data_IF_970781237360
#
_entry.id   IF_970781237360
#
_cell.length_a   1.000
_cell.length_b   1.000
_cell.length_c   1.000
_cell.angle_alpha   90.00
_cell.angle_beta   90.00
_cell.angle_gamma   90.00
#
_symmetry.space_group_name_H-M   'P 1'
#
loop_
_entity.id
_entity.type
_entity.pdbx_description
1 polymer ?
#
# COMPACT_ATOMS: atom_id res chain seq x y z
N UNK A 1 -50.31 9.60 -56.39
CA UNK A 1 -50.67 8.08 -56.26
C UNK A 1 -49.41 7.37 -55.49
N UNK A 2 -49.86 7.27 -53.82
CA UNK A 2 -51.18 7.14 -53.52
C UNK A 2 -50.54 5.85 -52.48
N UNK A 3 -50.90 5.97 -50.60
CA UNK A 3 -51.51 5.42 -49.82
C UNK A 3 -49.96 4.27 -49.12
N UNK A 4 -49.89 3.94 -47.43
CA UNK A 4 -50.78 4.43 -46.67
C UNK A 4 -50.31 3.41 -45.14
N UNK A 5 -50.53 4.05 -44.69
CA UNK A 5 -50.95 3.54 -43.23
C UNK A 5 -50.42 2.19 -42.40
N UNK A 6 -49.86 2.72 -40.90
CA UNK A 6 -49.84 1.17 -40.24
C UNK A 6 -48.97 2.06 -38.88
N UNK A 7 -49.29 2.56 -38.13
CA UNK A 7 -50.08 1.95 -37.25
C UNK A 7 -49.51 1.18 -35.93
N UNK A 8 -48.94 1.57 -34.67
CA UNK A 8 -48.15 0.80 -33.57
C UNK A 8 -47.89 2.07 -32.30
N UNK A 9 -48.03 2.37 -31.92
CA UNK A 9 -48.58 2.64 -30.23
C UNK A 9 -47.86 1.78 -29.49
N UNK A 10 -46.50 1.95 -28.96
CA UNK A 10 -46.01 1.51 -27.61
C UNK A 10 -44.95 2.11 -26.73
N UNK A 11 -45.33 2.81 -25.66
CA UNK A 11 -44.67 3.38 -24.58
C UNK A 11 -43.94 2.64 -23.55
N UNK A 12 -42.29 2.74 -23.30
CA UNK A 12 -41.93 2.78 -21.98
C UNK A 12 -41.24 3.84 -21.36
N UNK A 13 -41.76 4.72 -20.60
CA UNK A 13 -41.53 5.76 -19.95
C UNK A 13 -40.23 5.20 -19.34
N UNK A 14 -38.73 5.16 -19.12
CA UNK A 14 -37.89 4.82 -18.65
C UNK A 14 -37.82 5.79 -17.15
N UNK A 15 -38.66 5.53 -15.99
CA UNK A 15 -38.47 6.42 -14.89
C UNK A 15 -37.64 7.00 -14.57
N UNK A 16 -36.93 8.23 -15.61
CA UNK A 16 -36.32 9.34 -14.85
C UNK A 16 -36.78 9.46 -13.21
N UNK A 17 -35.53 8.56 -12.66
CA UNK A 17 -35.99 9.42 -10.89
C UNK A 17 -35.24 11.09 -10.99
N UNK A 18 -35.91 11.50 -10.98
CA UNK A 18 -36.11 13.30 -11.00
C UNK A 18 -35.68 13.42 -9.54
N UNK A 19 -34.18 14.08 -9.51
CA UNK A 19 -33.52 14.29 -8.05
C UNK A 19 -34.65 15.19 -7.28
N UNK A 20 -35.18 14.33 -6.57
CA UNK A 20 -36.34 15.58 -5.17
C UNK A 20 -35.56 16.40 -5.24
N UNK A 21 -35.45 17.81 -6.01
CA UNK A 21 -35.08 19.04 -6.01
C UNK A 21 -35.84 19.65 -4.72
N UNK A 22 -35.48 20.06 -3.78
CA UNK A 22 -35.99 21.15 -2.72
C UNK A 22 -36.35 22.17 -3.68
N UNK A 23 -37.63 22.36 -3.23
CA UNK A 23 -37.78 24.36 -3.48
C UNK A 23 -37.14 24.92 -2.84
N UNK A 24 -36.31 25.09 -1.84
CA UNK A 24 -35.25 25.74 -1.54
C UNK A 24 -33.85 25.19 -1.57
N UNK A 25 -33.13 26.18 -1.05
CA UNK A 25 -31.29 26.12 -1.23
C UNK A 25 -31.18 25.25 -0.11
N UNK A 26 -31.12 24.06 0.29
CA UNK A 26 -30.40 23.98 2.04
C UNK A 26 -29.05 24.17 1.65
N UNK A 27 -28.47 25.39 2.20
CA UNK A 27 -27.20 25.70 2.17
C UNK A 27 -26.29 25.04 3.28
N UNK A 28 -27.07 24.67 4.48
CA UNK A 28 -26.61 23.89 5.61
C UNK A 28 -26.96 22.73 5.56
N UNK A 29 -27.08 21.51 4.65
CA UNK A 29 -27.22 20.33 5.08
C UNK A 29 -28.00 19.80 3.41
N UNK A 30 -28.57 19.12 3.41
CA UNK A 30 -29.74 17.84 2.28
C UNK A 30 -31.26 18.54 2.38
N UNK A 31 -31.50 17.56 1.35
CA UNK A 31 -32.63 18.03 1.07
C UNK A 31 -34.09 16.32 1.03
N UNK A 32 -33.98 16.40 2.09
CA UNK A 32 -35.33 15.21 2.27
C UNK A 32 -36.71 15.10 1.99
N UNK A 33 -36.96 15.28 0.78
CA UNK A 33 -38.07 14.98 0.24
C UNK A 33 -38.56 16.60 -0.38
N UNK A 34 -39.27 17.45 0.30
CA UNK A 34 -39.67 18.72 0.01
C UNK A 34 -38.94 19.59 1.55
N UNK A 35 -38.09 18.93 2.20
CA UNK A 35 -37.60 19.69 3.88
C UNK A 35 -36.16 19.87 3.97
N UNK A 36 -35.89 20.92 4.07
CA UNK A 36 -33.77 20.95 4.30
C UNK A 36 -33.91 20.33 5.46
N UNK A 37 -33.24 18.83 5.30
CA UNK A 37 -32.50 18.87 6.97
C UNK A 37 -30.85 18.93 7.27
N UNK A 38 -31.28 20.25 8.48
CA UNK A 38 -29.81 21.20 8.17
C UNK A 38 -28.75 20.03 9.10
N UNK A 39 -27.54 20.47 9.10
CA UNK A 39 -26.57 19.23 9.62
C UNK A 39 -26.75 19.30 11.01
N UNK A 40 -27.18 20.06 11.84
CA UNK A 40 -27.36 19.70 13.44
C UNK A 40 -28.93 18.61 13.76
N UNK A 41 -29.57 17.86 12.60
CA UNK A 41 -30.69 17.12 12.72
C UNK A 41 -30.17 16.27 11.50
N UNK A 42 -29.35 16.02 11.03
CA UNK A 42 -28.74 14.78 10.11
C UNK A 42 -29.05 13.62 11.02
N UNK A 43 -29.51 12.49 10.46
CA UNK A 43 -28.96 11.32 11.06
C UNK A 43 -28.60 10.26 9.83
N UNK A 44 -28.33 8.90 10.16
CA UNK A 44 -27.67 7.61 9.31
C UNK A 44 -28.69 7.23 8.32
N UNK A 45 -29.68 7.98 8.46
CA UNK A 45 -30.60 7.43 7.63
C UNK A 45 -31.60 9.06 6.23
N UNK A 46 -30.58 10.17 6.39
CA UNK A 46 -30.68 11.32 5.62
C UNK A 46 -29.65 12.32 6.12
N UNK A 47 -28.00 12.01 5.02
CA UNK A 47 -26.93 12.57 5.26
C UNK A 47 -26.41 13.14 3.61
N UNK A 48 -26.05 14.24 3.84
CA UNK A 48 -25.07 15.12 2.95
C UNK A 48 -25.33 16.39 3.11
N UNK A 49 -25.25 17.12 1.95
CA UNK A 49 -24.51 18.64 2.30
C UNK A 49 -25.13 19.58 0.60
N UNK A 50 -24.08 20.67 0.96
CA UNK A 50 -24.78 21.47 -0.28
C UNK A 50 -26.18 21.24 -1.21
N UNK A 51 -27.40 21.16 -0.76
CA UNK A 51 -28.51 21.05 -0.94
C UNK A 51 -28.86 19.48 -1.67
N UNK A 52 -28.22 18.88 -1.88
CA UNK A 52 -28.36 17.46 -2.57
C UNK A 52 -29.06 16.93 -1.62
N UNK A 53 -30.42 16.01 -2.38
CA UNK A 53 -30.90 14.91 -2.11
C UNK A 53 -30.12 14.38 -0.89
N UNK A 54 -31.12 14.47 0.76
CA UNK A 54 -29.97 13.42 1.31
C UNK A 54 -30.41 11.59 1.06
N UNK A 55 -29.19 10.77 1.61
CA UNK A 55 -29.16 9.79 1.16
C UNK A 55 -28.91 9.10 2.43
N UNK A 56 -29.47 7.56 2.85
CA UNK A 56 -28.87 6.81 4.18
C UNK A 56 -27.32 6.30 3.72
N UNK A 57 -26.86 6.23 5.33
CA UNK A 57 -25.69 6.28 5.30
C UNK A 57 -25.63 4.67 4.62
N UNK A 58 -24.31 3.94 4.71
CA UNK A 58 -24.33 2.55 4.81
C UNK A 58 -24.56 2.22 6.37
N UNK A 59 -24.85 0.32 6.31
CA UNK A 59 -24.64 -0.03 7.70
C UNK A 59 -23.52 0.59 8.49
N UNK A 60 -23.88 0.64 9.91
CA UNK A 60 -23.19 0.85 10.65
C UNK A 60 -22.50 2.59 10.94
N UNK A 61 -22.99 3.48 9.52
CA UNK A 61 -22.27 4.44 9.60
C UNK A 61 -23.38 5.40 10.69
N UNK A 62 -22.54 6.84 10.95
CA UNK A 62 -23.24 7.56 11.07
C UNK A 62 -23.00 9.02 10.24
N UNK A 63 -23.96 9.89 9.87
CA UNK A 63 -23.92 11.18 9.36
C UNK A 63 -23.22 12.36 10.30
N UNK A 64 -21.55 13.25 9.88
CA UNK A 64 -21.26 14.26 10.61
C UNK A 64 -21.30 15.40 9.55
N UNK A 65 -22.11 16.70 9.49
CA UNK A 65 -21.73 17.39 9.15
C UNK A 65 -22.08 17.12 7.58
N UNK A 66 -23.25 16.71 7.23
CA UNK A 66 -23.67 16.13 5.59
C UNK A 66 -22.63 15.12 5.24
N UNK A 67 -21.99 14.92 5.49
CA UNK A 67 -21.10 13.23 5.30
C UNK A 67 -21.19 12.32 5.95
N UNK A 68 -21.28 10.78 5.60
CA UNK A 68 -21.01 9.61 5.55
C UNK A 68 -19.98 9.14 6.57
N UNK A 69 -19.74 9.40 7.69
CA UNK A 69 -18.60 8.62 8.28
C UNK A 69 -18.89 7.39 8.85
N UNK A 70 -17.56 6.45 8.65
CA UNK A 70 -17.52 5.60 9.81
C UNK A 70 -17.36 5.94 11.38
N UNK A 71 -17.59 4.82 12.04
CA UNK A 71 -17.59 5.17 13.34
C UNK A 71 -15.92 5.47 14.17
N UNK A 72 -15.88 6.37 14.84
CA UNK A 72 -14.48 6.05 15.56
C UNK A 72 -13.99 4.85 15.57
N UNK A 73 -12.33 4.79 15.51
CA UNK A 73 -11.96 3.52 15.57
C UNK A 73 -12.49 2.48 14.78
N UNK A 74 -13.09 2.68 13.81
CA UNK A 74 -12.72 1.90 12.92
C UNK A 74 -12.16 1.67 11.65
N UNK A 75 -11.95 0.54 10.75
CA UNK A 75 -10.94 0.48 9.40
C UNK A 75 -10.88 1.77 8.81
N UNK A 76 -9.70 2.56 8.74
CA UNK A 76 -9.20 3.56 8.11
C UNK A 76 -9.45 4.72 8.73
N UNK A 77 -9.94 4.54 9.94
CA UNK A 77 -10.43 6.07 11.06
C UNK A 77 -9.18 6.03 11.93
N UNK A 78 -9.36 7.38 11.87
CA UNK A 78 -7.86 8.18 12.66
C UNK A 78 -7.48 7.39 13.87
N UNK A 79 -6.66 7.33 14.38
CA UNK A 79 -5.74 7.05 15.46
C UNK A 79 -4.22 7.70 15.78
N UNK A 80 -4.24 7.37 16.99
CA UNK A 80 -2.84 7.86 17.30
C UNK A 80 -2.64 6.16 18.17
N UNK A 81 -3.07 5.46 19.03
CA UNK A 81 -2.27 4.07 19.21
C UNK A 81 -3.80 3.33 18.67
N UNK A 82 -3.44 1.92 18.58
CA UNK A 82 -4.00 0.56 18.34
C UNK A 82 -5.07 0.60 19.73
N UNK A 83 -4.88 1.12 20.88
CA UNK A 83 -6.10 1.26 21.56
C UNK A 83 -7.62 1.98 21.05
N UNK A 84 -7.15 2.96 20.24
CA UNK A 84 -8.22 3.87 19.57
C UNK A 84 -9.13 3.10 18.47
N UNK A 85 -8.31 2.04 17.80
CA UNK A 85 -9.00 1.12 16.65
C UNK A 85 -10.42 0.17 17.61
N UNK A 86 -11.27 0.79 18.42
CA UNK A 86 -11.97 -0.38 19.02
C UNK A 86 -13.03 -0.68 18.15
N UNK A 87 -13.63 -0.27 16.98
CA UNK A 87 -14.39 -0.54 15.99
C UNK A 87 -13.76 -1.76 14.65
N UNK A 88 -12.40 -2.00 14.69
CA UNK A 88 -12.12 -2.84 13.61
C UNK A 88 -12.26 -4.44 14.66
N UNK A 89 -13.18 -5.18 13.59
CA UNK A 89 -13.03 -6.84 13.84
C UNK A 89 -12.20 -6.99 14.34
N UNK A 90 -11.81 -7.62 15.26
CA UNK A 90 -10.94 -8.80 16.27
C UNK A 90 -10.81 -10.17 15.93
N UNK A 91 -10.44 -11.24 16.33
CA UNK A 91 -10.30 -12.61 16.24
C UNK A 91 -8.53 -12.64 15.84
N UNK A 92 -8.88 -13.88 15.40
CA UNK A 92 -7.63 -14.58 14.97
C UNK A 92 -7.99 -14.76 13.27
N UNK A 93 -6.95 -14.85 13.00
CA UNK A 93 -7.04 -15.30 11.31
C UNK A 93 -6.28 -16.78 11.28
N UNK A 94 -7.75 -18.06 10.62
CA UNK A 94 -7.34 -19.41 10.43
C UNK A 94 -6.69 -19.65 9.12
N UNK A 95 -5.47 -20.09 8.42
CA UNK A 95 -5.39 -20.78 7.46
C UNK A 95 -4.93 -22.45 7.56
N UNK A 96 -5.79 -23.52 7.15
CA UNK A 96 -5.82 -24.63 7.05
C UNK A 96 -6.00 -24.82 8.55
N UNK A 97 -4.63 -25.39 9.41
CA UNK A 97 -4.69 -25.64 11.21
C UNK A 97 -4.07 -24.82 11.49
N UNK A 98 -3.75 -23.88 11.04
CA UNK A 98 -2.60 -22.66 11.43
C UNK A 98 -3.46 -21.73 12.05
N UNK A 99 -3.28 -21.08 13.03
CA UNK A 99 -4.13 -19.21 13.19
C UNK A 99 -3.26 -18.66 13.83
N UNK A 100 -3.54 -17.56 13.20
CA UNK A 100 -2.73 -16.51 13.47
C UNK A 100 -3.34 -15.59 14.46
N UNK A 101 -2.63 -14.62 15.64
CA UNK A 101 -3.92 -13.40 15.90
C UNK A 101 -3.30 -12.43 14.87
N UNK A 102 -4.77 -12.01 14.82
CA UNK A 102 -5.16 -10.78 14.07
C UNK A 102 -4.89 -9.71 15.15
N UNK A 103 -3.79 -8.88 14.73
CA UNK A 103 -3.85 -7.49 15.63
C UNK A 103 -4.60 -6.51 14.70
N UNK A 104 -5.28 -5.69 15.48
CA UNK A 104 -5.59 -4.90 15.51
C UNK A 104 -4.79 -3.58 15.84
N UNK A 105 -4.30 -2.69 14.96
CA UNK A 105 -3.39 -1.43 15.18
C UNK A 105 -3.85 -0.40 14.73
N UNK A 106 -3.25 0.88 15.08
CA UNK A 106 -2.78 2.09 14.31
C UNK A 106 -2.03 2.09 13.26
N UNK A 107 -1.92 1.83 12.08
CA UNK A 107 -0.77 2.85 11.31
C UNK A 107 -0.40 3.71 11.19
N UNK A 108 0.67 4.49 11.56
CA UNK A 108 1.07 6.12 12.14
C UNK A 108 2.17 6.22 11.00
N UNK A 109 2.88 4.94 10.24
CA UNK A 109 3.54 5.59 8.74
C UNK A 109 3.64 4.20 7.90
N UNK A 110 4.08 4.22 6.74
CA UNK A 110 4.05 3.00 5.42
C UNK A 110 5.11 2.22 6.45
N UNK A 111 5.42 0.99 6.05
CA UNK A 111 6.28 -0.44 6.28
C UNK A 111 7.51 -0.01 5.57
N UNK A 112 7.43 0.97 4.41
CA UNK A 112 8.31 0.72 3.37
C UNK A 112 8.82 2.90 2.88
N UNK A 113 9.70 3.00 3.02
CA UNK A 113 9.65 4.56 2.80
C UNK A 113 9.26 5.39 4.16
N UNK A 114 8.32 4.81 4.66
CA UNK A 114 7.87 5.38 6.28
C UNK A 114 7.09 6.77 6.28
N UNK A 115 6.45 7.01 4.65
CA UNK A 115 5.53 8.12 4.88
C UNK A 115 4.12 8.28 5.86
N UNK A 116 4.27 9.35 6.28
CA UNK A 116 3.07 9.35 7.64
C UNK A 116 1.89 9.44 7.22
N UNK A 117 0.68 8.20 7.98
CA UNK A 117 -0.32 7.98 7.48
C UNK A 117 -0.99 9.27 8.24
N UNK A 118 -1.58 10.49 7.81
CA UNK A 118 -2.18 11.44 8.17
C UNK A 118 -3.29 11.27 9.14
N UNK A 119 -2.93 11.58 10.62
CA UNK A 119 -3.84 11.29 11.48
C UNK A 119 -4.34 9.88 12.00
N UNK A 120 -3.07 9.21 12.08
CA UNK A 120 -3.06 7.40 11.97
C UNK A 120 -4.45 7.10 11.30
N UNK A 121 -3.86 5.61 11.15
CA UNK A 121 -4.79 4.55 10.52
C UNK A 121 -5.32 3.08 10.67
N UNK A 122 -6.33 3.34 11.70
CA UNK A 122 -6.84 2.56 11.94
C UNK A 122 -7.42 0.67 11.05
N UNK A 123 -6.37 -0.38 11.30
CA UNK A 123 -6.43 -1.38 10.63
C UNK A 123 -6.03 -2.34 11.29
N UNK A 124 -6.51 -3.95 10.24
CA UNK A 124 -5.96 -5.20 11.07
C UNK A 124 -5.16 -6.22 9.86
N UNK A 125 -4.38 -7.14 10.46
CA UNK A 125 -3.79 -7.88 9.42
C UNK A 125 -5.22 -8.45 8.62
N UNK A 126 -4.94 -9.00 7.43
CA UNK A 126 -6.05 -9.84 6.83
C UNK A 126 -5.61 -10.71 6.15
N UNK A 127 -6.16 -12.13 5.45
CA UNK A 127 -5.72 -12.55 4.36
C UNK A 127 -6.88 -12.81 3.33
N UNK A 128 -8.03 -12.03 3.29
CA UNK A 128 -9.08 -11.87 2.37
C UNK A 128 -10.11 -10.90 3.16
N UNK A 129 -11.06 -10.40 1.88
CA UNK A 129 -11.91 -9.20 2.49
C UNK A 129 -12.69 -9.48 3.38
N UNK A 130 -13.22 -10.91 3.69
CA UNK A 130 -13.97 -11.58 4.72
C UNK A 130 -13.20 -10.93 6.37
N UNK A 131 -12.26 -10.85 5.80
CA UNK A 131 -11.46 -10.48 7.55
C UNK A 131 -11.82 -9.39 7.64
N UNK A 132 -12.04 -8.45 6.70
CA UNK A 132 -12.44 -6.84 7.07
C UNK A 132 -13.93 -6.42 7.60
N UNK A 133 -14.49 -7.58 7.30
CA UNK A 133 -15.54 -7.09 7.21
C UNK A 133 -16.47 -6.66 6.32
N UNK A 134 -17.65 -5.90 5.92
CA UNK A 134 -18.64 -5.38 5.10
C UNK A 134 -17.95 -4.27 3.94
N UNK A 135 -17.44 -3.36 5.13
CA UNK A 135 -17.60 -2.13 4.66
C UNK A 135 -15.76 -1.75 4.40
N UNK A 136 -14.89 -2.87 4.50
CA UNK A 136 -13.31 -2.83 3.73
C UNK A 136 -13.15 -4.39 3.02
N UNK A 137 -11.81 -3.91 2.97
CA UNK A 137 -11.12 -4.73 1.83
C UNK A 137 -10.01 -5.16 2.73
N UNK A 138 -9.54 -6.22 1.95
CA UNK A 138 -8.01 -7.10 2.49
C UNK A 138 -7.17 -6.55 1.16
N UNK A 139 -6.75 -5.54 1.37
CA UNK A 139 -5.38 -4.82 0.47
C UNK A 139 -4.02 -6.04 0.62
N UNK A 140 -3.94 -7.01 -0.49
CA UNK A 140 -2.77 -8.04 -0.46
C UNK A 140 -1.59 -7.16 -1.12
N UNK A 141 -0.67 -7.66 -0.11
CA UNK A 141 0.67 -7.24 -0.70
C UNK A 141 0.92 -6.41 -1.75
N UNK A 142 0.33 -5.23 -1.42
CA UNK A 142 0.88 -3.91 -1.99
C UNK A 142 2.09 -3.38 -1.83
N UNK A 143 3.24 -4.01 -1.82
CA UNK A 143 4.29 -3.57 -1.56
C UNK A 143 4.68 -2.52 -1.91
N UNK A 144 3.57 -1.94 -3.02
CA UNK A 144 4.08 -0.81 -3.90
C UNK A 144 3.25 0.26 -3.34
N UNK A 145 2.10 0.55 -2.29
CA UNK A 145 2.28 1.78 -1.36
C UNK A 145 2.81 1.92 -0.21
N UNK A 146 4.25 1.10 -0.05
CA UNK A 146 4.91 1.18 1.13
C UNK A 146 4.70 0.49 1.76
N UNK A 147 3.30 -0.50 1.56
CA UNK A 147 3.36 -1.54 2.97
C UNK A 147 3.51 -2.84 2.37
N UNK A 148 4.11 -3.55 3.40
CA UNK A 148 4.19 -4.65 3.18
C UNK A 148 3.80 -5.61 3.83
N UNK A 149 2.64 -5.19 4.88
CA UNK A 149 2.14 -6.61 5.52
C UNK A 149 0.41 -5.78 4.64
N UNK A 150 -0.37 -7.27 4.45
CA UNK A 150 -1.80 -7.04 3.60
C UNK A 150 -2.56 -6.50 4.78
N UNK A 151 -3.17 -5.61 4.80
CA UNK A 151 -3.89 -4.63 5.59
C UNK A 151 -5.32 -4.78 5.31
N UNK A 152 -6.50 -4.18 6.17
CA UNK A 152 -7.39 -3.85 5.67
C UNK A 152 -7.70 -2.69 5.51
N UNK A 153 -8.55 -1.98 4.56
CA UNK A 153 -8.82 -0.58 4.15
C UNK A 153 -10.15 -0.26 3.90
N UNK A 154 -11.45 0.62 3.91
CA UNK A 154 -12.21 0.95 3.94
C UNK A 154 -12.72 0.97 2.08
N UNK A 155 -13.73 0.22 2.05
CA UNK A 155 -13.91 0.40 0.38
C UNK A 155 -14.67 1.94 0.29
N UNK A 156 -14.29 2.46 -1.15
CA UNK A 156 -14.72 3.68 -1.75
C UNK A 156 -15.78 3.58 -2.79
N UNK A 157 -15.81 4.83 -3.20
CA UNK A 157 -16.71 4.95 -4.82
C UNK A 157 -18.31 5.16 -4.71
N UNK A 158 -18.84 4.50 -5.38
CA UNK A 158 -20.15 4.59 -5.74
C UNK A 158 -20.78 3.99 -4.65
N UNK A 159 -21.84 4.47 -3.54
CA UNK A 159 -22.42 3.89 -2.52
C UNK A 159 -21.97 3.80 -1.38
N UNK A 160 -20.38 4.35 -1.33
CA UNK A 160 -19.73 3.93 -0.16
C UNK A 160 -19.11 5.69 0.28
N UNK A 161 -18.40 5.86 1.10
CA UNK A 161 -18.13 6.76 1.27
C UNK A 161 -16.84 7.54 1.04
N UNK A 162 -16.54 8.67 0.56
CA UNK A 162 -15.03 8.93 -0.16
C UNK A 162 -14.18 8.44 1.00
N UNK A 163 -12.94 8.76 0.89
CA UNK A 163 -11.53 8.47 1.30
C UNK A 163 -11.55 9.53 2.58
N UNK A 164 -11.16 9.83 3.44
CA UNK A 164 -10.27 10.52 4.21
C UNK A 164 -9.03 11.62 3.52
N UNK A 165 -9.39 12.87 3.99
CA UNK A 165 -8.47 13.49 3.32
C UNK A 165 -6.60 12.74 3.58
N UNK A 166 -5.92 13.64 2.66
CA UNK A 166 -4.58 12.47 2.24
C UNK A 166 -4.69 11.09 2.26
N UNK A 167 -6.13 10.51 1.61
CA UNK A 167 -6.05 9.47 1.25
C UNK A 167 -6.69 9.33 -0.47
N UNK A 168 -6.10 8.07 -1.18
CA UNK A 168 -7.37 8.31 -2.58
C UNK A 168 -7.73 6.86 -2.34
N UNK A 169 -9.09 7.28 -3.34
CA UNK A 169 -10.11 6.12 -3.64
C UNK A 169 -9.25 5.39 -4.77
N UNK A 170 -8.65 4.30 -4.54
CA UNK A 170 -7.99 3.34 -5.69
C UNK A 170 -9.03 2.11 -6.29
N UNK A 171 -9.48 1.86 -7.38
CA UNK A 171 -9.88 1.64 -8.00
C UNK A 171 -9.16 -0.19 -8.87
N UNK A 172 -8.90 -1.18 -8.12
CA UNK A 172 -8.41 -2.44 -9.04
C UNK A 172 -9.61 -3.29 -9.31
N UNK A 173 -9.53 -3.54 -10.50
CA UNK A 173 -10.50 -4.26 -10.90
C UNK A 173 -12.07 -3.90 -10.57
N UNK A 174 -12.91 -4.88 -9.98
CA UNK A 174 -14.22 -4.57 -9.23
C UNK A 174 -14.50 -3.93 -7.45
N UNK A 175 -12.83 -3.96 -7.68
CA UNK A 175 -12.32 -3.53 -5.69
C UNK A 175 -12.26 -2.03 -5.91
N UNK A 176 -12.65 -1.27 -4.72
CA UNK A 176 -12.45 0.23 -4.87
C UNK A 176 -11.82 -0.04 -3.33
N UNK A 177 -11.10 1.22 -2.72
CA UNK A 177 -10.26 1.45 -1.48
C UNK A 177 -9.49 2.25 -1.08
N UNK A 178 -9.29 3.25 0.16
CA UNK A 178 -8.98 3.91 0.56
C UNK A 178 -7.58 3.78 0.77
N UNK A 179 -6.62 4.28 0.09
CA UNK A 179 -5.00 4.20 0.05
C UNK A 179 -4.22 5.74 0.67
N UNK A 180 -3.24 5.83 1.46
CA UNK A 180 -2.19 6.67 1.34
C UNK A 180 -2.51 7.58 0.08
N UNK A 181 -2.94 9.22 0.09
CA UNK A 181 -2.20 9.50 -1.45
C UNK A 181 -1.05 10.06 -1.53
N UNK A 182 -0.14 10.37 -2.99
CA UNK A 182 0.81 10.32 -2.81
C UNK A 182 1.51 11.59 -2.46
N UNK A 183 2.60 12.46 -2.25
CA UNK A 183 2.89 13.81 -1.63
C UNK A 183 2.12 14.76 -3.22
N UNK A 184 1.78 14.07 -4.07
CA UNK A 184 1.61 15.48 -4.65
C UNK A 184 0.16 15.01 -5.26
N UNK A 185 -0.95 14.25 -4.22
CA UNK A 185 -2.47 13.92 -4.49
C UNK A 185 -2.84 13.43 -5.34
N UNK A 186 -1.61 12.93 -5.96
CA UNK A 186 -2.10 11.71 -7.23
C UNK A 186 -2.51 10.72 -6.64
N UNK A 187 -3.04 9.33 -7.42
CA UNK A 187 -3.27 8.57 -7.02
C UNK A 187 -2.00 7.71 -6.59
N UNK A 188 -1.14 7.83 -7.11
CA UNK A 188 0.68 7.81 -6.75
C UNK A 188 1.81 8.66 -7.53
N UNK A 189 2.35 9.05 -6.71
CA UNK A 189 3.70 9.75 -7.75
C UNK A 189 4.03 8.30 -8.04
N UNK A 190 4.05 8.21 -9.25
CA UNK A 190 5.25 7.13 -9.72
C UNK A 190 6.30 7.43 -8.92
N UNK A 191 6.89 6.55 -8.12
CA UNK A 191 8.43 7.07 -7.60
C UNK A 191 9.00 7.02 -8.76
N UNK A 192 9.12 8.57 -9.23
CA UNK A 192 9.54 9.11 -10.15
C UNK A 192 11.06 9.33 -9.97
N UNK A 193 11.74 8.36 -9.88
CA UNK A 193 13.42 8.44 -10.19
C UNK A 193 14.19 8.90 -10.80
N UNK A 194 13.21 10.54 -11.29
CA UNK A 194 13.58 10.96 -12.57
C UNK A 194 13.97 10.50 -13.56
N UNK A 195 13.68 10.99 -14.80
CA UNK A 195 13.76 10.61 -16.46
C UNK A 195 15.34 9.63 -16.73
N UNK A 196 15.99 8.94 -15.28
CA UNK A 196 17.05 8.20 -15.57
C UNK A 196 17.83 8.92 -14.50
N UNK A 197 17.90 8.80 -13.06
CA UNK A 197 18.64 9.43 -12.03
C UNK A 197 19.27 8.79 -11.09
N UNK A 198 20.02 7.82 -11.54
CA UNK A 198 21.39 7.80 -10.78
C UNK A 198 21.93 8.04 -9.29
N UNK A 199 21.93 6.75 -8.66
CA UNK A 199 23.13 6.09 -7.85
C UNK A 199 22.69 4.86 -7.77
N UNK A 200 23.30 3.89 -8.50
CA UNK A 200 24.34 2.48 -8.16
C UNK A 200 23.27 1.88 -7.24
N UNK A 201 22.22 1.04 -7.14
CA UNK A 201 21.96 -0.30 -6.37
C UNK A 201 23.35 -0.90 -6.16
N UNK A 202 23.64 -1.33 -5.25
CA UNK A 202 24.89 -1.90 -4.88
C UNK A 202 26.20 -1.14 -4.48
N UNK A 203 26.08 0.39 -4.67
CA UNK A 203 27.35 1.14 -4.75
C UNK A 203 27.08 1.19 -2.82
N UNK A 204 28.59 2.38 -2.71
CA UNK A 204 28.89 2.53 -1.10
C UNK A 204 28.08 3.75 -0.65
N UNK A 205 27.49 3.27 0.79
CA UNK A 205 26.78 4.68 1.28
C UNK A 205 27.27 4.50 3.26
N UNK A 206 27.03 5.60 3.94
CA UNK A 206 26.95 5.47 5.36
C UNK A 206 25.75 6.30 5.84
N UNK A 207 24.95 6.32 5.04
CA UNK A 207 23.40 7.00 5.37
C UNK A 207 22.39 6.87 4.35
N UNK A 208 21.12 6.97 4.44
CA UNK A 208 19.94 6.23 3.61
C UNK A 208 19.71 7.43 2.56
N UNK A 209 20.11 8.54 3.18
CA UNK A 209 20.03 9.87 1.98
C UNK A 209 20.81 10.05 0.91
N UNK A 210 21.69 9.37 0.96
CA UNK A 210 22.94 8.76 0.21
C UNK A 210 22.18 7.91 -1.15
N UNK A 211 21.30 7.11 -1.11
CA UNK A 211 20.64 5.90 -1.77
C UNK A 211 19.61 6.84 -2.09
N UNK A 212 19.79 6.18 -4.07
CA UNK A 212 18.48 6.40 -4.54
C UNK A 212 17.72 5.30 -5.11
N UNK A 213 16.61 5.96 -5.30
CA UNK A 213 15.42 6.88 -5.27
C UNK A 213 16.04 7.46 -3.34
N UNK A 214 16.11 8.53 -3.22
CA UNK A 214 16.04 9.02 -1.58
C UNK A 214 15.37 9.33 -0.70
N UNK A 215 13.91 9.00 -1.70
CA UNK A 215 13.07 8.60 -0.39
C UNK A 215 12.47 7.16 -0.16
N UNK A 216 12.73 6.48 -0.69
CA UNK A 216 13.09 5.05 -0.46
C UNK A 216 14.21 4.18 -0.64
N UNK A 217 15.55 4.94 -1.33
CA UNK A 217 16.90 4.37 -1.36
C UNK A 217 17.36 4.06 0.49
N UNK A 218 17.78 2.87 1.09
CA UNK A 218 18.59 2.27 2.24
C UNK A 218 19.86 2.01 1.72
N UNK A 219 20.64 3.06 2.90
CA UNK A 219 21.92 1.77 3.13
C UNK A 219 22.07 1.02 4.13
N UNK A 220 22.52 -0.12 3.59
CA UNK A 220 22.67 -1.32 4.26
C UNK A 220 24.53 -0.90 4.72
N UNK A 221 24.89 -0.53 6.35
CA UNK A 221 25.58 -0.31 6.56
C UNK A 221 27.04 -1.45 6.74
N UNK A 222 28.07 -0.95 6.48
CA UNK A 222 28.96 -1.62 6.65
C UNK A 222 28.94 -1.80 8.28
N UNK A 223 28.76 -1.14 9.19
CA UNK A 223 29.26 -1.44 10.88
C UNK A 223 27.10 -2.08 11.08
N UNK A 224 27.34 -2.72 11.97
CA UNK A 224 25.92 -3.10 12.62
C UNK A 224 25.58 -2.22 14.06
N UNK A 225 24.78 -2.21 14.76
CA UNK A 225 24.73 -1.54 15.77
C UNK A 225 25.33 -1.56 17.00
N UNK A 226 25.82 -2.81 17.54
CA UNK A 226 26.40 -3.49 18.03
C UNK A 226 28.11 -2.98 18.05
N UNK A 227 28.67 -2.70 16.31
CA UNK A 227 29.66 -2.02 16.66
C UNK A 227 30.93 -3.48 15.33
N UNK A 228 29.67 -4.24 15.17
CA UNK A 228 30.53 -5.60 14.67
C UNK A 228 30.20 -5.03 12.94
N UNK A 229 31.28 -5.53 12.13
CA UNK A 229 31.14 -6.25 10.59
C UNK A 229 29.95 -6.56 10.03
N UNK A 230 28.95 -6.00 9.31
CA UNK A 230 28.13 -6.57 8.59
C UNK A 230 28.52 -7.34 7.50
N UNK A 231 29.24 -7.61 6.87
CA UNK A 231 30.16 -8.12 5.74
C UNK A 231 29.70 -6.62 4.20
N UNK A 232 29.05 -6.00 4.29
CA UNK A 232 28.81 -4.83 3.70
C UNK A 232 29.78 -4.04 3.79
N UNK A 233 30.95 -4.11 2.77
CA UNK A 233 32.00 -3.63 2.57
C UNK A 233 32.21 -1.75 2.71
N UNK A 234 32.02 -0.87 2.96
CA UNK A 234 31.73 0.56 2.58
C UNK A 234 30.45 0.81 2.30
N UNK A 235 29.49 -0.12 2.84
CA UNK A 235 27.91 -0.07 2.87
C UNK A 235 27.52 -0.72 1.74
N UNK A 236 26.15 -0.45 1.29
CA UNK A 236 25.29 -1.07 0.10
C UNK A 236 24.17 -0.19 -0.12
N UNK A 237 23.59 0.98 -1.18
CA UNK A 237 22.54 0.99 -1.36
C UNK A 237 21.68 0.23 -2.15
N UNK A 238 20.73 0.39 -1.52
CA UNK A 238 19.39 -0.39 -2.15
C UNK A 238 18.38 0.34 -2.20
N UNK A 239 16.94 -0.09 -2.81
CA UNK A 239 15.84 0.17 -2.61
C UNK A 239 14.74 -0.69 -3.24
N UNK A 240 13.74 -0.74 -2.65
CA UNK A 240 12.49 -1.69 -2.81
C UNK A 240 12.34 -1.62 -4.47
N UNK A 241 12.01 -2.65 -4.95
CA UNK A 241 11.93 -2.08 -6.41
C UNK A 241 11.04 -3.30 -7.01
N UNK A 242 10.02 -4.12 -5.85
CA UNK A 242 8.94 -5.00 -5.74
C UNK A 242 8.00 -4.24 -6.69
N UNK A 243 7.86 -2.65 -6.58
CA UNK A 243 7.14 -1.83 -7.92
C UNK A 243 7.30 -2.04 -9.34
N UNK A 244 8.55 -1.37 -9.63
CA UNK A 244 8.76 -1.54 -10.70
C UNK A 244 8.72 -2.87 -11.30
N UNK A 245 9.14 -3.90 -10.98
CA UNK A 245 10.03 -5.80 -11.48
C UNK A 245 10.70 -5.07 -12.66
N UNK A 246 11.48 -4.08 -12.45
CA UNK A 246 12.36 -3.70 -13.63
C UNK A 246 13.36 -2.88 -13.33
N UNK A 247 14.31 -3.46 -13.80
CA UNK A 247 16.10 -3.78 -14.04
C UNK A 247 16.03 -1.83 -13.94
N UNK A 248 15.64 -1.13 -14.61
CA UNK A 248 15.42 -0.28 -14.91
C UNK A 248 15.51 1.05 -14.37
N UNK A 249 14.53 0.87 -12.89
CA UNK A 249 14.32 1.33 -11.84
C UNK A 249 15.36 1.31 -10.70
N UNK A 250 16.57 0.02 -10.67
CA UNK A 250 17.41 -0.18 -9.84
C UNK A 250 18.70 0.78 -10.70
N UNK A 251 18.73 1.36 -11.75
CA UNK A 251 19.36 2.63 -12.40
C UNK A 251 20.49 1.67 -13.24
N UNK A 252 20.80 2.68 -13.87
CA UNK A 252 22.28 1.68 -14.81
C UNK A 252 22.74 0.73 -13.91
N UNK A 253 22.97 -1.14 -14.58
CA UNK A 253 23.75 -1.58 -13.87
C UNK A 253 22.68 -2.00 -12.72
N UNK A 254 22.07 -1.65 -12.35
CA UNK A 254 20.86 -2.38 -11.21
C UNK A 254 20.10 -3.14 -11.69
N UNK A 255 19.49 -4.23 -11.29
CA UNK A 255 19.20 -5.28 -11.66
C UNK A 255 17.72 -5.42 -10.34
N UNK A 256 16.88 -5.34 -10.42
CA UNK A 256 15.39 -5.90 -9.42
C UNK A 256 15.85 -6.97 -9.16
N UNK A 257 15.78 -7.68 -7.55
CA UNK A 257 15.83 -9.59 -7.57
C UNK A 257 14.97 -9.74 -6.74
N UNK A 258 14.18 -10.01 -6.93
CA UNK A 258 12.49 -10.95 -5.81
C UNK A 258 12.53 -11.80 -5.10
N UNK A 259 12.60 -11.57 -4.09
CA UNK A 259 12.65 -12.50 -3.16
C UNK A 259 11.17 -13.06 -2.62
N UNK A 260 11.10 -14.35 -2.61
CA UNK A 260 9.68 -15.16 -1.92
C UNK A 260 10.24 -15.08 -0.48
N UNK A 261 9.60 -14.78 0.41
CA UNK A 261 9.59 -15.47 1.75
C UNK A 261 8.14 -16.31 2.08
N UNK A 262 8.60 -17.76 1.89
CA UNK A 262 7.97 -18.46 2.40
C UNK A 262 7.58 -19.15 3.58
N UNK A 263 8.47 -18.68 4.51
CA UNK A 263 8.47 -19.47 5.98
C UNK A 263 7.43 -18.50 7.18
N UNK A 264 6.41 -19.54 6.91
CA UNK A 264 5.40 -18.77 7.46
C UNK A 264 5.71 -19.28 9.02
N UNK A 265 6.55 -20.07 9.29
CA UNK A 265 7.12 -20.53 10.68
C UNK A 265 7.94 -19.14 11.46
N UNK A 266 8.58 -18.31 10.76
CA UNK A 266 9.47 -17.16 11.26
C UNK A 266 8.87 -16.14 11.69
N UNK A 267 8.03 -15.72 10.30
CA UNK A 267 7.46 -14.69 9.47
C UNK A 267 5.69 -14.58 9.49
N UNK A 268 5.55 -14.00 10.65
CA UNK A 268 4.18 -13.69 11.06
C UNK A 268 3.45 -13.23 10.27
N UNK A 269 3.96 -12.36 9.23
CA UNK A 269 3.55 -11.84 8.23
C UNK A 269 2.97 -12.05 6.86
N UNK A 270 3.53 -13.36 6.83
CA UNK A 270 2.71 -14.57 5.82
C UNK A 270 3.95 -15.08 4.49
N UNK A 271 3.26 -15.28 3.26
CA UNK A 271 4.01 -15.73 1.90
C UNK A 271 3.79 -14.29 1.53
N UNK A 272 5.07 -13.62 1.67
CA UNK A 272 5.39 -12.15 0.26
C UNK A 272 6.51 -12.01 -0.16
N UNK A 273 6.39 -11.25 -1.57
CA UNK A 273 7.18 -10.90 -2.44
C UNK A 273 7.39 -9.76 -2.23
N UNK A 274 9.18 -9.58 -2.20
CA UNK A 274 9.86 -8.31 -2.11
C UNK A 274 10.80 -8.16 -3.09
N UNK A 275 10.92 -7.15 -3.74
CA UNK A 275 11.82 -7.01 -4.91
C UNK A 275 13.04 -5.83 -4.13
N UNK A 276 14.45 -6.54 -4.06
CA UNK A 276 15.71 -5.45 -3.74
C UNK A 276 16.39 -4.77 -4.89
N UNK A 277 16.73 -4.04 -4.89
CA UNK A 277 17.66 -2.87 -5.88
C UNK A 277 18.91 -3.78 -5.49
N UNK A 278 20.00 -4.58 -6.23
CA UNK A 278 20.85 -5.11 -6.02
C UNK A 278 21.50 -4.62 -7.59
N UNK A 279 23.10 -4.60 -7.57
CA UNK A 279 24.21 -4.24 -8.45
C UNK A 279 24.44 -5.75 -9.71
N UNK A 280 23.71 -5.79 -10.35
CA UNK A 280 23.70 -6.57 -11.67
C UNK A 280 25.27 -6.59 -12.18
N UNK A 281 25.85 -7.35 -12.01
CA UNK A 281 27.36 -8.01 -12.79
C UNK A 281 27.11 -9.55 -13.55
N UNK A 282 27.82 -9.53 -14.75
CA UNK A 282 28.12 -10.53 -16.21
C UNK A 282 29.13 -11.34 -15.68
N UNK A 283 28.29 -12.58 -15.76
CA UNK A 283 29.06 -13.95 -15.55
C UNK A 283 29.84 -14.73 -14.35
N UNK A 284 29.16 -15.37 -14.02
CA UNK A 284 29.64 -16.20 -12.11
C UNK A 284 31.51 -16.31 -12.15
N UNK A 285 32.69 -15.85 -11.81
CA UNK A 285 33.64 -15.74 -11.78
C UNK A 285 34.89 -14.76 -12.15
N UNK A 286 34.65 -13.62 -11.14
CA UNK A 286 35.91 -12.77 -10.88
C UNK A 286 35.56 -11.55 -11.69
N UNK A 287 34.87 -11.13 -11.05
CA UNK A 287 34.83 -9.45 -11.56
C UNK A 287 34.77 -8.77 -12.78
N UNK A 288 33.95 -8.34 -13.42
CA UNK A 288 33.96 -7.62 -14.51
C UNK A 288 32.66 -6.54 -14.21
N UNK A 289 32.09 -6.02 -12.73
CA UNK A 289 31.04 -5.47 -12.70
C UNK A 289 30.82 -5.26 -11.24
N UNK A 290 31.04 -6.24 -10.53
CA UNK A 290 31.73 -6.00 -8.68
C UNK A 290 32.74 -5.16 -8.24
N UNK A 291 32.38 -4.44 -7.04
CA UNK A 291 33.35 -3.12 -6.73
C UNK A 291 34.01 -4.41 -5.48
N UNK A 292 35.20 -3.74 -5.09
CA UNK A 292 36.28 -4.06 -4.06
C UNK A 292 35.40 -4.78 -2.58
N UNK A 293 35.41 -6.20 -2.28
CA UNK A 293 34.62 -6.63 -1.28
C UNK A 293 33.43 -6.98 -2.02
N UNK A 294 33.19 -7.39 -2.78
CA UNK A 294 31.94 -7.97 -3.35
C UNK A 294 32.37 -8.95 -4.70
N UNK A 295 31.55 -10.16 -5.23
CA UNK A 295 32.01 -11.36 -5.80
C UNK A 295 30.55 -11.37 -6.78
N UNK A 296 30.88 -11.73 -7.82
CA UNK A 296 29.25 -12.20 -8.55
C UNK A 296 28.87 -13.34 -8.39
N UNK A 297 27.54 -13.51 -7.96
CA UNK A 297 26.31 -14.38 -7.73
C UNK A 297 25.90 -14.35 -8.49
N UNK A 298 25.14 -15.32 -9.60
CA UNK A 298 24.28 -15.74 -10.07
C UNK A 298 23.43 -14.44 -10.57
N UNK A 299 24.53 -13.53 -11.21
CA UNK A 299 24.24 -12.21 -12.13
C UNK A 299 24.32 -11.00 -10.88
N UNK A 300 24.33 -10.91 -9.80
CA UNK A 300 23.90 -10.40 -8.69
C UNK A 300 25.39 -9.84 -7.77
N UNK A 301 25.37 -8.94 -7.65
CA UNK A 301 27.01 -8.53 -6.22
C UNK A 301 26.41 -8.89 -5.21
N UNK A 302 27.11 -9.53 -4.74
CA UNK A 302 26.73 -10.04 -3.45
C UNK A 302 27.96 -9.60 -2.67
N UNK A 303 28.50 -9.70 -1.14
CA UNK A 303 29.45 -9.50 -0.16
C UNK A 303 30.15 -10.88 -0.39
N UNK A 304 31.62 -10.81 -0.35
CA UNK A 304 32.19 -11.59 -0.70
C UNK A 304 32.36 -12.33 1.25
N UNK A 305 32.56 -14.09 1.35
CA UNK A 305 32.29 -14.50 2.24
C UNK A 305 33.35 -14.52 2.96
N UNK A 306 34.08 -13.68 2.27
CA UNK A 306 35.81 -13.43 3.28
C UNK A 306 35.88 -12.45 4.17
N UNK A 307 34.65 -11.41 3.30
CA UNK A 307 34.89 -10.43 4.30
C UNK A 307 34.30 -10.66 5.43
N UNK A 308 34.60 -9.88 6.66
CA UNK A 308 34.62 -9.88 8.16
C UNK A 308 32.97 -9.71 8.37
N UNK A 309 32.22 -10.61 9.11
CA UNK A 309 30.60 -10.23 9.47
C UNK A 309 30.14 -10.83 8.51
N UNK A 310 30.74 -11.23 7.21
CA UNK A 310 30.03 -12.03 6.04
C UNK A 310 30.23 -13.98 6.43
N UNK A 311 29.33 -14.42 6.03
CA UNK A 311 28.79 -15.48 6.67
C UNK A 311 27.86 -16.53 5.45
N UNK A 312 28.16 -17.73 4.82
CA UNK A 312 27.53 -18.37 4.23
C UNK A 312 26.78 -19.30 4.57
N UNK A 313 25.57 -19.23 3.93
CA UNK A 313 24.72 -20.43 4.44
C UNK A 313 24.47 -21.60 4.73
N UNK A 314 23.90 -22.49 5.57
CA UNK A 314 24.07 -23.81 5.71
C UNK A 314 24.18 -24.47 5.01
N UNK A 315 25.16 -25.29 5.39
CA UNK A 315 25.40 -26.34 3.94
C UNK A 315 26.50 -25.88 3.11
N UNK A 316 26.80 -24.47 3.18
CA UNK A 316 28.19 -24.15 2.38
C UNK A 316 29.15 -23.49 2.90
N UNK A 317 30.40 -23.52 1.97
CA UNK A 317 31.77 -23.28 2.13
C UNK A 317 31.93 -21.85 1.77
N UNK A 318 33.22 -20.92 2.22
CA UNK A 318 33.52 -20.22 1.48
C UNK A 318 34.81 -20.07 0.80
N UNK A 319 34.40 -20.49 -0.68
CA UNK A 319 35.60 -20.37 -1.73
C UNK A 319 36.49 -19.04 -1.48
N UNK A 320 37.38 -19.43 -0.79
CA UNK A 320 38.42 -17.94 -0.25
C UNK A 320 38.90 -17.29 -1.99
N UNK A 321 39.21 -18.21 -2.94
CA UNK A 321 39.79 -17.64 -3.97
C UNK A 321 39.13 -17.08 -4.75
N UNK A 322 37.11 -17.12 -4.73
CA UNK A 322 36.25 -16.60 -5.31
C UNK A 322 35.57 -15.23 -4.52
N UNK A 323 35.76 -15.78 -3.45
CA UNK A 323 35.14 -15.43 -2.57
C UNK A 323 33.71 -15.09 -1.95
N UNK A 324 33.38 -16.40 -3.14
CA UNK A 324 31.62 -17.18 -3.33
C UNK A 324 31.44 -18.01 -2.15
N UNK A 325 30.20 -18.42 -1.64
CA UNK A 325 29.76 -19.64 -1.34
C UNK A 325 29.41 -20.50 -2.03
N UNK A 326 30.11 -22.03 -1.69
CA UNK A 326 29.62 -23.07 -2.82
C UNK A 326 29.54 -24.08 -1.85
#
# INVERSE_FOLDING_TARGET
LGGGMGGGTGGSGGAGGGAAACAQTCTSGCCNGSTCTAFANQSATSCGSSGAACTACGSGQSCLSGTCTAPAGSIGGTCSTSASCTNVPGGNITVGATTYPSTVYCKTSQDIGGAPYPGGFCSRKCLSSTDCGANAVCILGFGFTGEADNFCSPRCGAGQPPCRTGYNCVISGTTSFCLLAGKDGGLFDEYDAGPKGIAAAGGPCTLDGTCRPPDTGACIKATLSDGGPSGYTGGSCTADCTMAVDDAFCGPNGRCDLYLDVDSTIDPHGVFVFGLCSAACNADGGSPGCRTGYTCDTGQCVPKCTNAGAACGAGRTCNTSTGRCQ
#
